data_IF_264622799067
#
_entry.id   IF_264622799067
#
_cell.length_a   1.000
_cell.length_b   1.000
_cell.length_c   1.000
_cell.angle_alpha   90.00
_cell.angle_beta   90.00
_cell.angle_gamma   90.00
#
_symmetry.space_group_name_H-M   'P 1'
#
loop_
_entity.id
_entity.type
_entity.pdbx_description
1 polymer ?
#
# COMPACT_ATOMS: atom_id res chain seq x y z
N UNK A 1 32.06 -40.09 36.93
CA UNK A 1 31.78 -39.55 35.32
C UNK A 1 32.75 -38.42 35.28
N UNK A 2 33.68 -38.87 34.22
CA UNK A 2 34.66 -37.74 33.82
C UNK A 2 34.01 -37.28 32.57
N UNK A 3 33.83 -36.23 32.94
CA UNK A 3 33.53 -35.73 31.40
C UNK A 3 34.47 -35.26 30.90
N UNK A 4 35.47 -35.64 29.87
CA UNK A 4 36.21 -34.86 29.10
C UNK A 4 36.25 -33.56 28.55
N UNK A 5 36.25 -32.29 29.08
CA UNK A 5 35.90 -30.88 28.66
C UNK A 5 36.12 -30.95 27.11
N UNK A 6 36.78 -31.13 26.49
CA UNK A 6 37.32 -31.21 24.87
C UNK A 6 36.22 -31.57 24.27
N UNK A 7 34.58 -32.03 24.98
CA UNK A 7 33.09 -32.22 24.26
C UNK A 7 32.79 -31.21 24.25
N UNK A 8 32.81 -30.99 25.01
CA UNK A 8 32.25 -29.39 25.44
C UNK A 8 32.61 -28.47 24.62
N UNK A 9 33.76 -27.88 24.38
CA UNK A 9 34.24 -26.75 23.31
C UNK A 9 33.89 -27.75 21.97
N UNK A 10 34.06 -28.92 21.54
CA UNK A 10 33.94 -29.36 20.26
C UNK A 10 32.25 -29.23 20.29
N UNK A 11 31.31 -29.29 21.16
CA UNK A 11 29.95 -28.82 20.82
C UNK A 11 29.46 -27.15 20.65
N UNK A 12 30.21 -26.47 21.39
CA UNK A 12 30.13 -25.03 21.24
C UNK A 12 30.43 -24.60 19.94
N UNK A 13 31.71 -24.66 19.47
CA UNK A 13 32.11 -24.66 18.11
C UNK A 13 31.54 -24.93 16.92
N UNK A 14 30.83 -25.97 17.02
CA UNK A 14 29.64 -27.05 15.79
C UNK A 14 28.87 -25.99 16.08
N UNK A 15 28.24 -25.40 17.35
CA UNK A 15 26.68 -24.69 17.37
C UNK A 15 27.42 -22.98 16.35
N UNK A 16 28.10 -22.65 16.95
CA UNK A 16 28.66 -21.59 16.13
C UNK A 16 29.08 -21.18 14.90
N UNK A 17 29.78 -22.72 14.50
CA UNK A 17 29.59 -22.87 13.29
C UNK A 17 28.84 -22.84 12.16
N UNK A 18 27.36 -23.16 12.99
CA UNK A 18 26.15 -23.79 11.96
C UNK A 18 25.33 -22.82 12.08
N UNK A 19 25.34 -21.86 13.31
CA UNK A 19 24.83 -20.47 13.29
C UNK A 19 25.86 -19.43 12.04
N UNK A 20 26.55 -19.76 11.83
CA UNK A 20 27.45 -18.69 10.62
C UNK A 20 27.03 -18.79 9.79
N UNK A 21 26.84 -19.99 9.43
CA UNK A 21 26.32 -20.75 7.92
C UNK A 21 25.20 -20.30 7.66
N UNK A 22 24.35 -20.68 8.47
CA UNK A 22 22.49 -20.24 8.41
C UNK A 22 22.68 -18.80 8.40
N UNK A 23 23.84 -17.79 9.36
CA UNK A 23 23.06 -16.41 9.07
C UNK A 23 23.29 -16.21 7.58
N UNK A 24 24.73 -16.96 7.27
CA UNK A 24 25.21 -16.25 6.06
C UNK A 24 23.83 -16.54 4.85
N UNK A 25 23.83 -18.26 4.74
CA UNK A 25 22.90 -18.53 3.56
C UNK A 25 20.88 -17.50 3.38
N UNK A 26 20.95 -17.02 4.51
CA UNK A 26 19.42 -15.96 5.13
C UNK A 26 19.73 -14.80 4.47
N UNK A 27 21.18 -14.23 4.54
CA UNK A 27 21.56 -12.79 4.87
C UNK A 27 21.74 -12.75 3.09
N UNK A 28 22.76 -13.87 1.85
CA UNK A 28 22.79 -13.63 0.64
C UNK A 28 21.60 -13.74 0.10
N UNK A 29 20.49 -14.73 0.26
CA UNK A 29 19.59 -14.45 -0.57
C UNK A 29 18.24 -13.36 -0.30
N UNK A 30 18.24 -13.03 0.71
CA UNK A 30 17.82 -11.47 1.00
C UNK A 30 18.13 -10.47 0.24
N UNK A 31 19.49 -10.29 0.32
CA UNK A 31 20.32 -8.91 -0.51
C UNK A 31 20.12 -9.55 -2.15
N UNK A 32 20.43 -11.00 -2.79
CA UNK A 32 20.61 -11.02 -3.58
C UNK A 32 19.08 -10.89 -4.38
N UNK A 33 17.87 -11.06 -3.90
CA UNK A 33 16.62 -10.87 -4.65
C UNK A 33 15.94 -9.15 -4.90
N UNK A 34 16.84 -8.41 -3.34
CA UNK A 34 16.88 -6.82 -3.62
C UNK A 34 17.90 -6.35 -4.79
N UNK A 35 19.03 -7.03 -4.76
CA UNK A 35 19.97 -6.56 -5.90
C UNK A 35 19.24 -6.84 -7.02
N UNK A 36 18.91 -7.94 -7.37
CA UNK A 36 17.55 -8.34 -8.42
C UNK A 36 16.90 -7.29 -8.89
N UNK A 37 15.91 -6.74 -8.20
CA UNK A 37 14.89 -5.77 -8.36
C UNK A 37 15.47 -4.48 -8.82
N UNK A 38 16.78 -4.05 -8.08
CA UNK A 38 17.11 -3.15 -8.47
C UNK A 38 17.76 -2.79 -10.06
N UNK A 39 18.54 -3.97 -10.20
CA UNK A 39 19.05 -4.01 -11.32
C UNK A 39 18.15 -4.04 -12.84
N UNK A 40 16.99 -4.23 -12.45
CA UNK A 40 16.02 -4.39 -13.30
C UNK A 40 15.56 -2.86 -13.58
N UNK A 41 16.14 -1.57 -12.78
CA UNK A 41 15.78 -0.55 -13.25
C UNK A 41 16.80 0.01 -14.16
N UNK A 42 16.95 -0.15 -15.52
CA UNK A 42 17.85 0.49 -16.68
C UNK A 42 17.18 1.33 -16.87
N UNK A 43 17.94 2.66 -16.67
CA UNK A 43 17.39 3.89 -17.38
C UNK A 43 17.20 3.77 -19.07
N UNK A 44 15.81 4.04 -19.72
CA UNK A 44 15.91 4.37 -20.69
C UNK A 44 16.56 5.11 -21.29
N UNK A 45 16.87 5.05 -22.96
CA UNK A 45 17.55 6.46 -23.18
C UNK A 45 16.71 7.54 -23.25
N UNK A 46 17.09 8.95 -22.95
CA UNK A 46 17.10 10.20 -23.14
C UNK A 46 16.58 10.35 -24.45
N UNK A 47 14.98 10.23 -25.24
CA UNK A 47 15.27 11.41 -26.47
C UNK A 47 15.54 12.33 -26.66
N UNK A 48 16.27 12.90 -27.33
CA UNK A 48 16.91 13.53 -27.80
C UNK A 48 15.59 14.47 -28.17
N UNK A 49 15.87 16.09 -27.39
CA UNK A 49 14.86 17.04 -28.10
C UNK A 49 14.86 17.04 -29.29
N UNK A 50 13.48 17.23 -30.01
CA UNK A 50 13.77 17.87 -31.57
C UNK A 50 13.26 19.39 -31.38
N UNK A 51 14.22 20.32 -31.22
CA UNK A 51 13.50 21.96 -30.98
C UNK A 51 12.33 22.10 -31.98
N UNK A 52 11.13 21.47 -31.98
CA UNK A 52 10.23 21.85 -33.00
C UNK A 52 9.74 23.10 -32.55
N UNK A 53 9.52 23.63 -34.06
CA UNK A 53 9.55 25.13 -34.09
C UNK A 53 8.41 24.95 -33.20
N UNK A 54 8.33 26.29 -32.37
CA UNK A 54 6.98 27.01 -31.60
C UNK A 54 6.16 27.62 -33.18
N UNK A 55 5.04 27.33 -33.25
CA UNK A 55 4.02 27.76 -33.87
C UNK A 55 3.46 28.18 -32.72
N UNK A 56 3.16 29.90 -32.70
CA UNK A 56 2.53 30.29 -31.77
C UNK A 56 0.86 29.68 -31.40
N UNK A 57 0.68 29.24 -30.45
CA UNK A 57 -0.56 28.82 -29.74
C UNK A 57 -1.71 29.97 -30.19
N UNK A 58 -2.18 29.24 -31.69
CA UNK A 58 -3.65 30.40 -32.17
C UNK A 58 -4.22 29.68 -30.32
N UNK A 59 -4.49 31.06 -29.95
CA UNK A 59 -5.47 31.37 -28.17
C UNK A 59 -6.58 30.87 -28.89
N UNK A 60 -7.19 29.68 -27.99
CA UNK A 60 -8.57 29.34 -28.69
C UNK A 60 -9.75 30.16 -28.35
N UNK A 61 -9.70 30.95 -29.44
CA UNK A 61 -10.99 31.59 -29.34
C UNK A 61 -11.72 31.00 -28.72
N UNK A 62 -12.34 31.81 -27.80
CA UNK A 62 -13.89 31.17 -26.85
C UNK A 62 -14.62 31.64 -27.42
N UNK A 63 -15.13 30.89 -28.42
CA UNK A 63 -16.26 30.56 -29.05
C UNK A 63 -17.74 30.75 -27.87
N UNK A 64 -18.35 31.80 -27.93
CA UNK A 64 -19.49 31.91 -26.77
C UNK A 64 -20.10 30.73 -27.14
N UNK A 65 -20.23 29.57 -26.33
CA UNK A 65 -20.95 28.85 -26.82
C UNK A 65 -22.14 28.92 -26.98
N UNK A 66 -23.26 28.61 -27.82
CA UNK A 66 -24.42 29.03 -28.00
C UNK A 66 -25.44 28.73 -26.74
N UNK A 67 -26.36 30.04 -26.42
CA UNK A 67 -26.92 29.56 -25.64
C UNK A 67 -27.99 28.33 -25.32
N UNK A 68 -27.90 27.61 -26.36
CA UNK A 68 -28.80 25.83 -26.49
C UNK A 68 -27.31 24.90 -26.02
N UNK A 69 -26.46 25.71 -26.31
CA UNK A 69 -25.19 24.48 -25.47
C UNK A 69 -25.32 24.63 -23.93
N UNK A 70 -25.00 25.96 -23.89
CA UNK A 70 -24.71 26.31 -22.12
C UNK A 70 -26.18 25.87 -21.16
N UNK A 71 -27.49 25.64 -22.05
CA UNK A 71 -28.82 25.35 -21.36
C UNK A 71 -28.69 23.53 -21.03
N UNK A 72 -28.03 23.01 -22.43
CA UNK A 72 -27.76 21.47 -22.33
C UNK A 72 -26.74 21.11 -20.82
N UNK A 73 -25.61 22.08 -20.78
CA UNK A 73 -24.67 21.52 -19.68
C UNK A 73 -25.46 22.08 -18.21
N UNK A 74 -25.86 22.94 -18.11
CA UNK A 74 -26.46 23.46 -16.84
C UNK A 74 -27.64 22.13 -16.78
N UNK A 75 -28.13 21.63 -17.75
CA UNK A 75 -29.12 20.73 -17.44
C UNK A 75 -28.55 19.30 -17.07
N UNK A 76 -27.31 19.00 -17.53
CA UNK A 76 -26.78 17.80 -17.09
C UNK A 76 -26.04 18.11 -16.00
N UNK A 77 -25.23 19.42 -15.31
CA UNK A 77 -24.85 19.38 -14.13
C UNK A 77 -26.25 19.25 -12.64
N UNK A 78 -27.39 20.20 -12.99
CA UNK A 78 -28.42 19.52 -12.46
C UNK A 78 -28.67 18.38 -12.13
N UNK A 79 -28.86 17.33 -13.05
CA UNK A 79 -29.29 16.35 -12.53
C UNK A 79 -27.64 15.16 -11.99
N UNK A 80 -26.61 15.69 -11.85
CA UNK A 80 -25.48 14.88 -11.77
C UNK A 80 -26.01 15.68 -10.10
N UNK A 81 -26.03 16.61 -9.40
CA UNK A 81 -26.15 17.55 -8.68
C UNK A 81 -27.64 16.82 -7.79
N UNK A 82 -28.34 16.57 -7.97
CA UNK A 82 -30.05 16.22 -7.72
C UNK A 82 -29.46 14.56 -7.42
N UNK A 83 -28.94 13.91 -8.61
CA UNK A 83 -28.35 12.45 -8.25
C UNK A 83 -27.34 11.74 -6.93
N UNK A 84 -26.38 13.14 -6.96
CA UNK A 84 -25.65 13.25 -5.14
C UNK A 84 -26.34 13.55 -4.21
N UNK A 85 -27.48 14.51 -4.39
CA UNK A 85 -28.10 14.61 -2.89
C UNK A 85 -29.43 13.38 -3.02
N UNK A 86 -29.55 12.77 -3.98
CA UNK A 86 -30.19 11.89 -3.72
C UNK A 86 -29.97 10.29 -3.21
N UNK A 87 -28.40 10.06 -3.52
CA UNK A 87 -27.71 9.11 -2.82
C UNK A 87 -26.79 9.69 -1.57
N UNK A 88 -26.30 10.35 -1.57
CA UNK A 88 -24.89 10.71 -0.58
C UNK A 88 -25.98 10.62 0.81
N UNK A 89 -27.18 10.73 1.41
CA UNK A 89 -27.79 10.33 2.51
C UNK A 89 -27.68 8.26 3.11
N UNK A 90 -27.41 7.55 1.77
CA UNK A 90 -27.50 6.02 1.76
C UNK A 90 -25.82 6.03 2.17
N UNK A 91 -24.99 6.59 1.98
CA UNK A 91 -23.22 6.27 2.14
C UNK A 91 -23.08 6.56 3.59
N UNK A 92 -21.94 5.71 4.01
CA UNK A 92 -21.80 5.20 5.32
C UNK A 92 -20.32 5.48 5.39
N UNK A 93 -19.78 6.18 6.34
CA UNK A 93 -18.23 5.47 6.94
C UNK A 93 -18.45 4.40 7.61
N UNK A 94 -17.50 3.47 8.04
CA UNK A 94 -17.19 2.27 8.34
C UNK A 94 -15.75 2.32 8.89
N UNK A 95 -16.06 1.84 10.22
CA UNK A 95 -14.89 1.81 10.94
C UNK A 95 -14.82 0.05 11.94
N UNK A 96 -13.32 -0.21 11.61
CA UNK A 96 -13.30 -1.97 12.30
C UNK A 96 -11.87 -1.75 13.39
N UNK A 97 -12.36 -1.83 14.40
CA UNK A 97 -11.34 -2.32 15.14
C UNK A 97 -10.86 -3.61 15.39
N UNK A 98 -9.94 -4.56 15.13
CA UNK A 98 -9.53 -5.66 15.65
C UNK A 98 -8.54 -5.77 16.57
N UNK A 99 -8.60 -6.61 16.92
CA UNK A 99 -7.85 -6.93 18.30
C UNK A 99 -6.79 -7.33 18.21
N UNK A 100 -5.59 -7.25 17.70
CA UNK A 100 -4.19 -7.38 17.54
C UNK A 100 -3.69 -8.42 18.85
N UNK A 101 -3.10 -9.82 17.73
CA UNK A 101 -3.14 -11.23 18.47
C UNK A 101 -1.69 -10.53 19.11
N UNK A 102 -1.48 -10.81 20.38
CA UNK A 102 -0.09 -10.45 20.81
C UNK A 102 0.50 -12.18 20.51
N UNK A 103 1.83 -11.73 20.20
CA UNK A 103 3.07 -12.64 19.93
C UNK A 103 3.58 -13.28 20.96
N UNK A 104 3.48 -14.40 21.78
CA UNK A 104 3.92 -14.94 22.73
C UNK A 104 5.26 -15.34 22.66
N UNK A 105 6.26 -14.97 23.00
CA UNK A 105 7.60 -14.73 23.26
C UNK A 105 7.84 -15.98 24.30
N UNK A 106 9.20 -16.99 24.31
CA UNK A 106 9.40 -17.75 25.52
C UNK A 106 9.99 -17.58 26.60
N UNK A 107 9.81 -15.92 26.44
CA UNK A 107 11.10 -15.41 27.44
C UNK A 107 10.84 -14.01 28.35
N UNK A 108 9.80 -13.40 27.88
CA UNK A 108 8.67 -12.34 27.83
C UNK A 108 7.16 -12.50 27.78
N UNK A 109 7.22 -11.74 29.75
CA UNK A 109 6.03 -11.53 29.81
C UNK A 109 5.27 -10.43 28.49
N UNK A 110 4.43 -11.29 27.85
CA UNK A 110 3.78 -10.96 26.72
C UNK A 110 2.57 -9.59 27.27
N UNK A 111 3.22 -8.61 27.44
CA UNK A 111 2.22 -7.59 27.59
C UNK A 111 1.17 -7.42 26.41
N UNK A 112 0.85 -8.46 26.50
CA UNK A 112 -0.50 -9.28 25.31
C UNK A 112 -1.92 -8.38 25.42
N UNK A 113 -2.10 -7.42 25.57
CA UNK A 113 -3.57 -6.83 26.25
C UNK A 113 -3.60 -5.31 26.08
N UNK A 114 -4.19 -5.50 24.65
CA UNK A 114 -5.23 -4.23 24.46
C UNK A 114 -4.52 -3.15 23.22
N UNK A 115 -3.66 -3.94 22.37
CA UNK A 115 -3.24 -2.93 20.99
C UNK A 115 -4.63 -3.63 20.30
N UNK A 116 -5.24 -2.69 19.74
CA UNK A 116 -6.48 -2.80 18.86
C UNK A 116 -5.55 -2.40 17.28
N UNK A 117 -5.71 -2.99 15.98
CA UNK A 117 -5.70 -2.37 14.31
C UNK A 117 -6.80 -1.79 14.18
N UNK A 118 -6.90 -0.92 13.39
CA UNK A 118 -8.04 -0.31 13.10
C UNK A 118 -7.68 -0.35 11.69
N UNK A 119 -9.07 -0.27 11.05
CA UNK A 119 -9.23 0.09 9.68
C UNK A 119 -10.57 1.13 9.02
N UNK A 120 -10.65 1.66 8.45
CA UNK A 120 -11.42 2.56 7.71
C UNK A 120 -11.98 2.48 6.29
N UNK A 121 -13.49 2.60 6.03
CA UNK A 121 -13.82 2.39 4.38
C UNK A 121 -15.45 3.26 4.66
N UNK A 122 -15.58 3.19 3.40
CA UNK A 122 -17.11 3.58 3.13
C UNK A 122 -17.83 2.36 2.54
N UNK A 123 -19.53 2.35 2.82
CA UNK A 123 -20.32 1.90 2.68
C UNK A 123 -21.50 2.10 2.20
N UNK A 124 -22.52 1.54 1.60
CA UNK A 124 -24.07 2.05 1.49
C UNK A 124 -25.08 0.96 2.01
N UNK A 125 -25.85 1.99 2.69
CA UNK A 125 -27.48 1.24 3.10
C UNK A 125 -28.15 0.47 2.09
N UNK A 126 -28.13 -0.26 2.67
CA UNK A 126 -28.99 -1.66 1.32
C UNK A 126 -29.98 -1.56 1.49
N UNK A 127 -31.18 -1.61 2.43
CA UNK A 127 -32.77 -1.95 2.43
C UNK A 127 -32.79 -1.19 4.06
N UNK A 128 -34.21 -0.93 4.54
CA UNK A 128 -34.91 -0.14 5.31
C UNK A 128 -34.52 -0.82 6.51
N UNK A 129 -33.89 -1.93 6.75
CA UNK A 129 -33.59 -3.19 8.00
C UNK A 129 -32.41 -2.19 8.42
N UNK A 130 -31.36 -1.32 7.91
CA UNK A 130 -30.39 -0.72 7.89
C UNK A 130 -29.26 -2.07 7.66
N UNK A 131 -29.11 -2.98 6.74
CA UNK A 131 -28.23 -3.64 6.63
C UNK A 131 -27.01 -2.30 5.87
N UNK A 132 -26.24 -3.04 5.60
CA UNK A 132 -24.84 -1.81 4.99
C UNK A 132 -23.74 -3.06 4.14
#
# INVERSE_FOLDING_TARGET
METRPNKFYAAAIVIVVLGMILAAGLGGLAGGLAGYYAAGRRALPTPATVVERVEVPVTPQVTAQSPVAQAAIASEEQVVEALYERVNPSVVYISVAVRAQGMSFPFGQGQGGGQYQYGSGSGFVYDRQGHI
#
